data_IF_526010615673
#
_entry.id   IF_526010615673
#
_cell.length_a   1.000
_cell.length_b   1.000
_cell.length_c   1.000
_cell.angle_alpha   90.00
_cell.angle_beta   90.00
_cell.angle_gamma   90.00
#
_symmetry.space_group_name_H-M   'P 1'
#
loop_
_entity.id
_entity.type
_entity.pdbx_description
1 polymer ?
#
# COMPACT_ATOMS: atom_id res chain seq x y z
N UNK A 1 22.28 13.08 0.15
CA UNK A 1 21.54 12.91 -1.21
C UNK A 1 21.07 14.46 -1.66
N UNK A 2 20.49 15.37 -0.26
CA UNK A 2 19.63 16.10 -0.83
C UNK A 2 20.62 17.28 -1.36
N UNK A 3 21.52 17.16 -1.35
CA UNK A 3 22.47 18.21 -2.19
C UNK A 3 22.74 17.81 -3.69
N UNK A 4 22.43 16.61 -3.67
CA UNK A 4 22.86 15.57 -5.51
C UNK A 4 20.75 16.04 -6.00
N UNK A 5 19.79 16.01 -5.32
CA UNK A 5 18.57 16.44 -5.89
C UNK A 5 18.13 17.84 -5.78
N UNK A 6 18.89 18.60 -4.97
CA UNK A 6 18.61 19.85 -4.99
C UNK A 6 17.76 20.99 -6.26
N UNK A 7 17.97 20.31 -7.24
CA UNK A 7 17.50 21.23 -8.23
C UNK A 7 16.43 20.38 -8.93
N UNK A 8 16.30 19.22 -8.57
CA UNK A 8 14.73 18.44 -9.12
C UNK A 8 13.92 18.47 -7.73
N UNK A 9 13.77 19.15 -6.82
CA UNK A 9 12.92 19.25 -5.77
C UNK A 9 12.75 20.15 -5.72
N UNK A 10 11.32 20.78 -5.90
CA UNK A 10 10.67 22.00 -5.79
C UNK A 10 10.43 23.04 -4.95
N UNK A 11 10.15 23.98 -4.50
CA UNK A 11 10.53 24.83 -3.46
C UNK A 11 8.91 24.80 -2.96
N UNK A 12 8.57 24.62 -1.57
CA UNK A 12 7.28 25.08 -0.76
C UNK A 12 7.52 26.04 0.16
N UNK A 13 6.66 27.08 -0.07
CA UNK A 13 6.90 28.08 1.09
C UNK A 13 5.19 28.23 1.87
N UNK A 14 4.40 27.56 1.84
CA UNK A 14 3.27 27.38 2.53
C UNK A 14 3.77 26.56 3.73
N UNK A 15 3.33 26.66 4.65
CA UNK A 15 3.42 25.69 5.63
C UNK A 15 2.38 24.72 6.16
N UNK A 16 1.27 24.88 5.40
CA UNK A 16 -0.02 24.04 5.31
C UNK A 16 0.75 22.65 3.59
N UNK A 17 1.64 23.21 3.33
CA UNK A 17 1.96 22.13 1.98
C UNK A 17 3.33 21.21 2.57
N UNK A 18 3.60 21.11 3.96
CA UNK A 18 4.71 20.43 4.59
C UNK A 18 6.01 21.13 4.16
N UNK A 19 6.10 22.16 4.61
CA UNK A 19 7.54 22.68 3.74
C UNK A 19 8.77 22.25 4.91
N UNK A 20 8.71 22.10 5.49
CA UNK A 20 9.71 21.17 6.68
C UNK A 20 10.20 20.24 6.44
N UNK A 21 9.91 19.09 5.72
CA UNK A 21 10.83 17.80 5.76
C UNK A 21 10.33 17.36 4.33
N UNK A 22 9.47 18.15 3.40
CA UNK A 22 9.55 17.27 2.05
C UNK A 22 10.66 17.31 1.11
N UNK A 23 11.47 18.30 1.14
CA UNK A 23 13.17 18.33 0.90
C UNK A 23 13.73 16.61 0.63
N UNK A 24 13.62 16.15 2.23
CA UNK A 24 13.98 14.98 2.72
C UNK A 24 13.29 13.97 1.82
N UNK A 25 12.31 14.15 2.33
CA UNK A 25 11.70 12.87 2.22
C UNK A 25 11.90 12.60 -0.05
N UNK A 26 11.40 13.65 -0.85
CA UNK A 26 11.33 13.64 -2.28
C UNK A 26 13.04 13.23 -2.64
N UNK A 27 14.16 13.74 -1.72
CA UNK A 27 15.28 13.41 -2.39
C UNK A 27 15.46 11.82 -1.78
N UNK A 28 15.35 11.35 -1.01
CA UNK A 28 15.18 10.01 -0.46
C UNK A 28 14.50 9.47 -1.48
N UNK A 29 13.33 9.33 -2.08
CA UNK A 29 13.06 8.84 -2.84
C UNK A 29 13.32 8.61 -4.10
N UNK A 30 14.52 9.97 -4.34
CA UNK A 30 14.96 9.92 -5.75
C UNK A 30 16.43 8.76 -5.47
N UNK A 31 16.83 8.99 -4.65
CA UNK A 31 17.95 8.45 -4.47
C UNK A 31 17.40 6.64 -3.83
N UNK A 32 16.35 6.55 -3.33
CA UNK A 32 16.13 5.25 -3.54
C UNK A 32 15.87 4.43 -4.86
N UNK A 33 15.22 4.95 -5.96
CA UNK A 33 14.64 5.01 -7.31
C UNK A 33 16.19 4.35 -8.19
N UNK A 34 16.72 5.41 -7.42
CA UNK A 34 18.55 5.42 -8.65
C UNK A 34 19.31 4.36 -8.14
N UNK A 35 19.32 3.70 -6.51
CA UNK A 35 20.14 3.15 -6.34
C UNK A 35 19.60 1.86 -5.47
N UNK A 36 19.37 2.23 -3.83
CA UNK A 36 18.58 1.54 -3.18
C UNK A 36 18.64 2.57 -1.23
N UNK A 37 16.77 2.18 -1.01
CA UNK A 37 16.59 2.64 0.30
C UNK A 37 16.36 1.71 1.41
N UNK A 38 16.90 1.61 2.34
CA UNK A 38 16.05 1.20 3.27
C UNK A 38 14.89 1.85 4.65
N UNK A 39 13.46 1.38 4.91
CA UNK A 39 12.50 2.17 5.89
C UNK A 39 12.28 1.21 7.06
N UNK A 40 12.59 2.05 8.06
CA UNK A 40 11.45 1.49 9.21
C UNK A 40 10.19 1.11 9.28
N UNK A 41 9.81 -0.29 8.73
CA UNK A 41 8.32 -0.09 9.25
C UNK A 41 7.88 -1.60 10.40
N UNK A 42 8.46 -0.87 11.29
CA UNK A 42 8.23 -1.62 12.74
C UNK A 42 6.73 -1.25 13.24
N UNK A 43 6.25 -0.40 12.85
CA UNK A 43 5.17 0.50 13.27
C UNK A 43 3.52 -0.83 12.64
N UNK A 44 3.86 -1.76 11.52
CA UNK A 44 3.00 -2.43 11.28
C UNK A 44 2.53 -3.28 12.48
N UNK A 45 1.34 -3.45 12.16
CA UNK A 45 0.44 -4.38 13.19
C UNK A 45 0.79 -5.74 12.86
N UNK A 46 1.10 -6.47 13.90
CA UNK A 46 1.01 -7.89 13.58
C UNK A 46 0.16 -8.76 14.30
N UNK A 47 -0.17 -10.02 13.58
CA UNK A 47 -1.09 -11.19 14.29
C UNK A 47 -0.73 -12.06 14.02
N UNK A 48 -0.55 -13.22 14.87
CA UNK A 48 -0.17 -14.55 14.74
C UNK A 48 -1.73 -15.27 15.25
N UNK A 49 -2.18 -16.22 13.88
CA UNK A 49 -3.35 -17.03 14.34
C UNK A 49 -3.01 -18.66 14.46
N UNK A 50 -3.32 -19.41 15.16
CA UNK A 50 -2.68 -20.67 15.06
C UNK A 50 -4.07 -21.63 15.75
N UNK A 51 -3.30 -22.88 16.30
CA UNK A 51 -4.81 -23.95 16.35
C UNK A 51 -5.37 -24.41 14.96
N UNK A 52 -6.00 -25.58 15.49
CA UNK A 52 -6.72 -26.42 14.39
C UNK A 52 -7.70 -25.39 13.49
N UNK A 53 -8.17 -24.40 13.57
CA UNK A 53 -9.22 -24.30 12.80
C UNK A 53 -8.56 -22.57 12.14
N UNK A 54 -7.22 -22.26 12.25
CA UNK A 54 -6.83 -21.27 11.40
C UNK A 54 -6.71 -20.82 10.45
N UNK A 55 -7.02 -22.17 9.38
CA UNK A 55 -7.18 -21.51 7.73
C UNK A 55 -8.72 -21.47 8.25
N UNK A 56 -9.83 -22.06 8.54
CA UNK A 56 -10.99 -21.98 8.47
C UNK A 56 -11.53 -20.83 8.72
N UNK A 57 -10.93 -19.96 9.68
CA UNK A 57 -11.15 -18.66 10.21
C UNK A 57 -10.91 -17.60 8.81
N UNK A 58 -9.72 -17.90 8.77
CA UNK A 58 -9.61 -16.72 7.27
C UNK A 58 -9.88 -16.96 6.25
N UNK A 59 -10.16 -18.31 5.77
CA UNK A 59 -11.21 -18.74 4.39
C UNK A 59 -12.50 -18.04 4.48
N UNK A 60 -13.20 -18.01 5.69
CA UNK A 60 -14.11 -17.22 6.03
C UNK A 60 -14.35 -15.70 5.83
N UNK A 61 -13.06 -14.96 6.52
CA UNK A 61 -13.04 -13.58 6.74
C UNK A 61 -12.51 -12.95 5.53
N UNK A 62 -11.54 -13.72 4.45
CA UNK A 62 -10.81 -13.50 3.42
C UNK A 62 -11.31 -13.43 1.48
N UNK A 63 -10.98 -12.37 0.96
CA UNK A 63 -11.89 -12.36 -0.14
C UNK A 63 -10.77 -13.03 -1.01
N UNK A 64 -9.79 -13.57 -0.53
CA UNK A 64 -8.78 -14.78 -0.94
C UNK A 64 -8.65 -16.18 -0.74
N UNK A 65 -7.94 -17.24 -1.31
CA UNK A 65 -7.89 -18.38 -1.03
C UNK A 65 -6.80 -18.40 0.08
N UNK A 66 -6.95 -18.45 0.95
CA UNK A 66 -5.30 -18.91 2.18
C UNK A 66 -5.05 -20.14 2.15
N UNK A 67 -6.17 -21.31 1.90
CA UNK A 67 -5.80 -22.49 2.97
C UNK A 67 -5.29 -23.10 1.02
N UNK A 68 -4.66 -24.50 1.50
CA UNK A 68 -3.79 -25.77 0.68
C UNK A 68 -2.42 -25.04 0.88
N UNK A 69 -1.68 -26.43 0.69
CA UNK A 69 -0.66 -26.71 0.88
C UNK A 69 0.31 -25.74 -0.07
N UNK A 70 0.23 -25.71 -1.28
CA UNK A 70 0.60 -24.89 -2.01
C UNK A 70 0.82 -23.04 -1.72
N UNK A 71 -0.09 -22.67 -0.68
CA UNK A 71 0.08 -21.10 -0.20
C UNK A 71 1.28 -21.05 1.11
N UNK A 72 1.47 -22.58 1.53
CA UNK A 72 2.94 -22.89 2.92
C UNK A 72 3.88 -21.88 2.23
N UNK A 73 4.34 -21.30 2.93
CA UNK A 73 6.03 -20.22 2.41
C UNK A 73 5.42 -19.21 1.57
N UNK A 74 4.50 -18.85 1.46
CA UNK A 74 3.83 -17.25 0.48
C UNK A 74 3.32 -16.45 1.25
N UNK A 75 3.44 -15.15 1.21
CA UNK A 75 2.57 -13.85 1.27
C UNK A 75 1.15 -13.71 0.18
N UNK A 76 0.34 -13.67 1.06
CA UNK A 76 -0.90 -13.46 0.33
C UNK A 76 -1.89 -12.09 0.69
N UNK A 77 -1.95 -11.13 -0.25
CA UNK A 77 -2.45 -10.12 -0.12
C UNK A 77 -4.18 -10.22 -0.54
N UNK A 78 -4.98 -9.57 0.64
CA UNK A 78 -6.23 -10.15 1.12
C UNK A 78 -7.05 -8.85 1.45
N UNK A 79 -8.31 -8.85 1.59
CA UNK A 79 -9.10 -8.16 2.61
C UNK A 79 -10.51 -9.28 3.31
N UNK A 80 -10.98 -8.18 3.99
CA UNK A 80 -11.52 -8.65 4.44
C UNK A 80 -13.01 -7.71 4.36
N UNK A 81 -14.18 -8.06 4.31
CA UNK A 81 -15.64 -7.41 3.61
C UNK A 81 -16.57 -7.61 4.79
N UNK A 82 -17.09 -6.19 4.64
CA UNK A 82 -18.44 -6.45 5.28
C UNK A 82 -19.41 -7.34 5.00
N UNK A 83 -20.67 -7.01 5.42
CA UNK A 83 -21.91 -8.23 5.03
C UNK A 83 -22.58 -7.85 3.51
N UNK A 84 -21.92 -6.31 3.73
CA UNK A 84 -22.39 -5.82 2.49
C UNK A 84 -21.48 -5.60 1.15
N UNK A 85 -20.62 -6.65 1.20
CA UNK A 85 -19.55 -6.49 0.25
C UNK A 85 -18.70 -5.18 0.32
N UNK A 86 -18.29 -4.47 1.57
CA UNK A 86 -17.37 -3.01 1.06
C UNK A 86 -16.04 -3.93 1.85
N UNK A 87 -15.27 -3.29 1.33
CA UNK A 87 -13.68 -3.13 1.97
C UNK A 87 -13.83 -2.53 3.22
N UNK A 88 -13.62 -3.90 4.45
CA UNK A 88 -13.46 -3.63 6.15
C UNK A 88 -11.79 -3.49 6.48
N UNK A 89 -11.08 -4.17 6.13
CA UNK A 89 -9.69 -4.44 6.13
C UNK A 89 -8.86 -4.90 4.84
N UNK A 90 -7.77 -4.30 4.83
CA UNK A 90 -6.44 -5.19 3.92
C UNK A 90 -5.52 -6.20 4.47
N UNK A 91 -4.77 -6.80 4.14
CA UNK A 91 -3.84 -7.79 5.11
C UNK A 91 -2.91 -8.41 4.17
N UNK A 92 -1.77 -8.49 4.31
CA UNK A 92 -0.92 -9.43 3.68
C UNK A 92 -0.81 -10.78 5.11
N UNK A 93 -1.23 -11.79 4.52
CA UNK A 93 -0.95 -12.91 5.54
C UNK A 93 0.22 -13.95 4.80
N UNK A 94 1.37 -14.27 5.68
CA UNK A 94 1.95 -14.78 5.74
C UNK A 94 1.64 -16.32 6.41
N UNK A 95 1.39 -17.15 4.68
CA UNK A 95 1.28 -18.49 5.25
C UNK A 95 2.20 -19.30 5.48
N UNK A 96 2.43 -19.61 7.19
CA UNK A 96 3.47 -20.76 7.69
C UNK A 96 3.27 -21.87 8.03
N UNK A 97 3.38 -22.95 7.66
CA UNK A 97 3.66 -24.28 8.20
C UNK A 97 2.49 -25.01 8.94
N UNK A 98 2.39 -24.08 10.40
CA UNK A 98 1.41 -23.99 11.45
C UNK A 98 0.95 -22.96 11.91
N UNK A 99 1.11 -21.82 11.13
CA UNK A 99 -0.03 -20.48 12.09
C UNK A 99 -0.18 -19.74 10.19
N UNK A 100 -0.90 -19.08 10.70
CA UNK A 100 -0.73 -17.36 9.93
C UNK A 100 -0.60 -16.47 10.27
N UNK A 101 0.73 -15.45 10.09
CA UNK A 101 1.12 -14.05 10.48
C UNK A 101 0.21 -12.78 9.57
N UNK A 102 -0.68 -12.53 9.84
CA UNK A 102 -1.36 -11.05 9.11
C UNK A 102 -0.36 -9.98 9.68
N UNK A 103 -0.21 -8.80 8.78
CA UNK A 103 0.76 -8.23 8.71
C UNK A 103 -0.46 -6.56 8.06
N UNK A 104 -0.77 -5.75 8.53
CA UNK A 104 -1.68 -4.73 7.97
C UNK A 104 -1.22 -3.51 8.63
N UNK A 105 -1.66 -2.30 8.84
CA UNK A 105 -1.39 -0.89 8.85
C UNK A 105 -1.61 -0.80 10.84
N UNK A 106 -0.92 0.09 11.07
CA UNK A 106 -0.87 0.36 12.26
C UNK A 106 -1.94 0.89 13.70
N UNK A 107 -3.03 1.29 12.45
CA UNK A 107 -3.77 2.74 13.13
C UNK A 107 -5.44 1.16 13.02
N UNK A 108 -5.26 0.38 12.02
CA UNK A 108 -6.66 -0.56 12.25
C UNK A 108 -6.24 -1.67 12.85
N UNK A 109 -4.97 -1.91 13.53
CA UNK A 109 -4.32 -3.30 14.50
C UNK A 109 -5.38 -3.85 15.70
N UNK A 110 -6.09 -2.93 16.68
CA UNK A 110 -6.63 -3.48 17.79
C UNK A 110 -8.25 -3.62 17.45
N UNK A 111 -8.24 -3.01 16.02
CA UNK A 111 -10.30 -3.19 15.96
C UNK A 111 -9.99 -4.02 15.16
N UNK A 112 -9.40 -4.75 14.16
CA UNK A 112 -9.53 -6.00 13.59
C UNK A 112 -8.96 -6.95 14.36
N UNK A 113 -7.68 -6.87 15.45
CA UNK A 113 -7.67 -7.91 16.14
C UNK A 113 -8.64 -8.13 16.89
N UNK A 114 -9.39 -7.46 17.66
CA UNK A 114 -10.93 -7.91 18.10
C UNK A 114 -12.07 -8.15 17.50
N UNK A 115 -12.39 -7.52 15.88
CA UNK A 115 -12.97 -8.47 14.96
C UNK A 115 -12.55 -10.12 14.84
N UNK A 116 -11.97 -10.28 14.55
CA UNK A 116 -10.97 -11.80 14.23
C UNK A 116 -11.49 -12.68 15.24
N UNK A 117 -11.21 -11.93 16.69
CA UNK A 117 -11.70 -12.82 17.96
C UNK A 117 -12.77 -13.03 17.89
N UNK A 118 -14.21 -11.91 17.83
CA UNK A 118 -15.38 -11.97 17.93
C UNK A 118 -15.96 -13.36 16.86
N UNK A 119 -15.54 -12.82 15.79
CA UNK A 119 -15.64 -14.24 14.75
C UNK A 119 -15.83 -15.47 15.20
N UNK A 120 -14.42 -15.78 15.25
CA UNK A 120 -13.83 -16.74 15.94
C UNK A 120 -14.81 -17.32 17.21
N UNK A 121 -14.71 -16.94 17.81
CA UNK A 121 -15.77 -16.71 18.87
C UNK A 121 -17.44 -17.37 18.32
N UNK A 122 -17.95 -16.33 17.37
CA UNK A 122 -19.64 -16.29 17.00
C UNK A 122 -19.01 -17.75 16.35
N UNK A 123 -18.40 -18.57 15.72
CA UNK A 123 -18.44 -19.52 14.63
C UNK A 123 -18.02 -20.68 15.73
N UNK A 124 -17.72 -20.34 16.80
CA UNK A 124 -17.23 -21.62 17.57
C UNK A 124 -15.40 -22.24 17.19
N UNK A 125 -14.91 -21.61 16.38
CA UNK A 125 -13.95 -21.95 16.36
C UNK A 125 -12.66 -22.49 17.07
N UNK A 126 -11.72 -23.33 17.24
CA UNK A 126 -10.49 -23.35 17.64
C UNK A 126 -9.15 -22.73 17.44
N UNK A 127 -9.25 -21.77 17.79
CA UNK A 127 -7.87 -21.04 17.21
C UNK A 127 -7.34 -20.09 18.60
N UNK A 128 -5.95 -19.93 18.16
CA UNK A 128 -5.94 -18.79 19.40
C UNK A 128 -5.31 -17.38 18.64
N UNK A 129 -5.19 -16.43 18.72
CA UNK A 129 -5.06 -15.29 18.15
C UNK A 129 -4.40 -14.18 19.02
N UNK A 130 -3.14 -14.06 18.63
CA UNK A 130 -2.25 -13.00 19.90
C UNK A 130 -1.69 -11.79 18.71
N UNK A 131 -1.84 -10.91 19.50
CA UNK A 131 -0.72 -9.88 19.20
C UNK A 131 0.41 -9.75 19.52
N UNK A 132 1.84 -9.59 18.28
CA UNK A 132 2.77 -10.41 18.31
C UNK A 132 3.50 -8.58 17.77
N UNK A 133 2.87 -7.70 17.74
CA UNK A 133 3.24 -6.51 17.36
C UNK A 133 4.79 -5.54 17.80
N UNK A 134 5.15 -6.47 18.73
CA UNK A 134 5.83 -5.46 19.74
C UNK A 134 7.36 -6.86 20.20
N UNK A 135 7.05 -8.04 19.07
CA UNK A 135 8.28 -8.85 19.42
C UNK A 135 9.12 -9.08 18.19
N UNK A 136 8.41 -8.19 16.57
CA UNK A 136 8.93 -7.25 15.74
C UNK A 136 9.25 -6.89 15.44
N UNK A 137 10.62 -6.72 14.77
CA UNK A 137 10.87 -5.33 13.84
C UNK A 137 10.56 -5.98 12.31
N UNK A 138 10.09 -4.70 11.70
CA UNK A 138 10.43 -5.04 10.11
C UNK A 138 11.15 -3.62 9.43
N UNK A 139 11.97 -4.62 8.47
CA UNK A 139 12.79 -3.21 8.13
C UNK A 139 12.30 -3.49 6.30
N UNK A 140 12.01 -2.54 5.58
CA UNK A 140 11.99 -2.80 4.27
C UNK A 140 13.21 -2.16 3.52
N UNK A 141 13.59 -2.86 2.48
CA UNK A 141 14.78 -2.91 1.29
C UNK A 141 14.12 -2.76 0.09
N UNK A 142 14.15 -1.68 -0.61
CA UNK A 142 14.09 -1.64 -1.57
C UNK A 142 15.02 -0.37 -3.00
N UNK A 143 14.75 -1.17 -4.19
CA UNK A 143 15.49 -0.13 -5.13
C UNK A 143 15.98 -1.33 -6.16
N UNK A 144 16.59 -0.55 -7.48
CA UNK A 144 17.00 -1.42 -8.22
C UNK A 144 18.37 -2.16 -8.21
N UNK A 145 18.86 -1.68 -7.10
CA UNK A 145 20.32 -2.30 -6.40
C UNK A 145 19.95 -3.38 -5.17
N UNK A 146 18.70 -3.40 -4.54
CA UNK A 146 18.39 -3.62 -3.31
C UNK A 146 18.94 -5.47 -3.25
N UNK A 147 18.50 -6.32 -4.46
CA UNK A 147 18.93 -7.62 -4.21
C UNK A 147 20.59 -8.08 -3.98
N UNK A 148 21.50 -6.85 -4.67
CA UNK A 148 22.92 -6.56 -4.78
C UNK A 148 23.65 -5.79 -3.51
N UNK A 149 23.23 -4.87 -2.96
CA UNK A 149 22.65 -4.86 -1.36
C UNK A 149 22.53 -5.20 -0.19
N UNK A 150 21.80 -6.51 -0.37
CA UNK A 150 21.11 -7.30 0.42
C UNK A 150 21.91 -8.98 0.25
N UNK A 151 22.73 -9.35 -0.51
CA UNK A 151 23.64 -10.07 -1.13
C UNK A 151 24.98 -9.43 -0.18
N UNK A 152 25.76 -8.87 -0.15
CA UNK A 152 26.51 -7.74 0.44
C UNK A 152 26.57 -8.64 2.07
N UNK A 153 25.42 -8.62 2.39
CA UNK A 153 25.40 -8.95 4.07
C UNK A 153 24.87 -10.35 4.62
N UNK A 154 23.55 -11.43 3.85
CA UNK A 154 23.89 -12.13 3.97
C UNK A 154 24.46 -13.11 3.87
N UNK A 155 24.42 -14.65 4.48
CA UNK A 155 25.19 -15.62 4.73
C UNK A 155 25.12 -16.31 3.64
N UNK A 156 23.97 -16.26 3.05
CA UNK A 156 23.94 -17.47 1.73
C UNK A 156 23.32 -16.02 0.11
N UNK A 157 24.42 -16.03 -0.25
CA UNK A 157 23.94 -14.71 -1.08
C UNK A 157 23.17 -15.22 -2.49
N UNK A 158 23.27 -16.43 -2.77
CA UNK A 158 22.58 -17.24 -3.67
C UNK A 158 21.56 -17.94 -3.32
N UNK A 159 20.44 -17.71 -2.51
CA UNK A 159 19.22 -17.90 -2.07
C UNK A 159 18.68 -16.76 -1.94
N UNK A 160 19.09 -15.49 -2.52
CA UNK A 160 18.03 -14.03 -2.87
C UNK A 160 17.79 -14.40 -4.66
N UNK A 161 18.99 -15.01 -5.16
CA UNK A 161 18.95 -14.88 -7.08
C UNK A 161 17.26 -15.31 -7.41
N UNK A 162 17.17 -14.47 -8.27
CA UNK A 162 15.72 -14.21 -8.77
C UNK A 162 14.73 -15.19 -8.74
N UNK A 163 15.44 -16.55 -9.52
CA UNK A 163 15.12 -18.18 -9.49
C UNK A 163 14.81 -18.43 -8.01
N UNK A 164 15.68 -18.61 -7.29
CA UNK A 164 15.82 -19.12 -5.68
C UNK A 164 14.89 -18.01 -5.09
N UNK A 165 14.31 -16.95 -5.29
CA UNK A 165 13.07 -15.92 -4.46
C UNK A 165 12.00 -15.75 -5.45
N UNK A 166 11.28 -16.22 -5.50
CA UNK A 166 10.26 -15.74 -6.66
C UNK A 166 9.29 -14.66 -5.66
N UNK A 167 8.73 -13.67 -6.79
CA UNK A 167 7.70 -12.38 -5.86
C UNK A 167 6.99 -13.30 -5.39
N UNK A 168 6.61 -12.74 -3.52
CA UNK A 168 5.45 -13.24 -3.24
C UNK A 168 5.90 -14.34 -2.43
N UNK A 169 7.13 -14.82 -2.30
CA UNK A 169 7.85 -16.08 -1.39
C UNK A 169 8.06 -15.78 -0.54
N UNK A 170 7.97 -16.06 1.12
CA UNK A 170 8.95 -16.40 2.07
C UNK A 170 9.95 -17.19 2.55
N UNK A 171 11.16 -16.25 3.04
CA UNK A 171 12.14 -17.53 3.24
C UNK A 171 12.97 -17.14 4.40
N UNK A 172 13.53 -17.96 4.84
CA UNK A 172 14.51 -17.95 6.60
C UNK A 172 15.61 -17.30 5.03
N UNK A 173 16.51 -16.66 5.70
CA UNK A 173 18.00 -15.86 5.42
C UNK A 173 18.76 -15.26 6.79
N UNK A 174 20.21 -15.71 6.78
CA UNK A 174 20.94 -15.17 7.73
C UNK A 174 21.31 -13.66 7.54
N UNK A 175 21.18 -13.06 8.05
CA UNK A 175 22.09 -11.38 8.29
C UNK A 175 22.78 -11.33 9.69
N UNK A 176 23.88 -11.12 9.73
CA UNK A 176 24.38 -10.37 10.61
C UNK A 176 24.60 -11.43 11.91
N UNK A 177 24.47 -12.46 11.47
CA UNK A 177 24.59 -13.92 12.56
C UNK A 177 22.95 -14.07 12.99
N UNK A 178 21.87 -13.15 12.87
CA UNK A 178 20.55 -13.15 13.18
C UNK A 178 19.39 -13.72 12.23
N UNK A 179 18.60 -14.78 12.29
CA UNK A 179 17.65 -15.27 11.79
C UNK A 179 16.47 -14.26 11.03
N UNK A 180 16.31 -14.21 9.87
CA UNK A 180 15.30 -13.57 9.44
C UNK A 180 13.89 -13.90 8.49
N UNK A 181 13.23 -13.67 8.45
CA UNK A 181 12.04 -13.76 7.63
C UNK A 181 12.41 -13.00 6.35
N UNK A 182 12.34 -12.63 5.38
CA UNK A 182 12.79 -12.14 4.24
C UNK A 182 11.11 -12.27 3.14
N UNK A 183 10.29 -11.53 3.12
CA UNK A 183 9.53 -11.62 1.74
C UNK A 183 9.98 -10.54 1.17
N UNK A 184 9.75 -11.27 -0.32
CA UNK A 184 9.88 -10.37 -1.63
C UNK A 184 8.39 -9.75 -2.06
N UNK A 185 8.22 -8.71 -1.73
CA UNK A 185 7.18 -7.89 -2.02
C UNK A 185 7.58 -6.06 -2.09
N UNK A 186 6.56 -5.70 -2.88
CA UNK A 186 6.87 -4.02 -2.81
C UNK A 186 5.94 -3.27 -2.58
N UNK A 187 5.73 -2.06 -1.92
CA UNK A 187 4.51 -1.22 -2.13
C UNK A 187 5.37 0.09 -2.28
N UNK A 188 6.49 -0.02 -2.84
CA UNK A 188 7.16 1.21 -3.60
C UNK A 188 7.34 1.01 -5.32
N UNK A 189 7.14 -0.17 -5.65
CA UNK A 189 7.33 -0.23 -7.18
C UNK A 189 8.82 -0.40 -7.27
N UNK A 190 9.99 -0.54 -6.41
CA UNK A 190 10.68 -1.18 -6.99
C UNK A 190 11.54 -2.33 -6.18
N UNK A 191 12.31 -3.13 -6.84
CA UNK A 191 12.88 -4.48 -6.26
C UNK A 191 13.38 -4.63 -4.81
N UNK A 192 12.83 -5.29 -4.39
CA UNK A 192 13.36 -5.47 -2.76
C UNK A 192 11.93 -6.04 -1.93
N UNK A 193 12.60 -6.36 -0.69
CA UNK A 193 12.26 -7.73 0.23
C UNK A 193 11.65 -6.76 1.78
N UNK A 194 10.65 -7.05 2.02
CA UNK A 194 10.51 -6.87 3.75
C UNK A 194 11.35 -7.96 4.61
N UNK A 195 12.19 -7.52 5.45
CA UNK A 195 12.78 -8.27 6.77
C UNK A 195 12.20 -8.19 7.90
N UNK A 196 11.35 -9.16 8.45
CA UNK A 196 10.80 -9.60 9.85
C UNK A 196 11.99 -10.24 10.48
N UNK A 197 12.29 -9.96 11.93
CA UNK A 197 12.89 -10.26 13.21
C UNK A 197 12.75 -10.03 14.32
N UNK A 198 13.15 -10.93 15.12
CA UNK A 198 12.62 -10.42 17.03
C UNK A 198 13.05 -9.06 16.82
N UNK A 199 12.76 -8.39 17.99
CA UNK A 199 12.85 -6.86 17.99
C UNK A 199 14.00 -6.91 18.24
N UNK A 200 14.97 -7.18 19.32
CA UNK A 200 16.24 -7.23 19.89
C UNK A 200 17.28 -7.54 18.57
N UNK A 201 16.79 -8.05 17.62
CA UNK A 201 17.86 -7.99 16.34
C UNK A 201 17.57 -7.44 15.49
N UNK A 202 16.79 -6.63 15.41
CA UNK A 202 16.19 -5.03 14.45
C UNK A 202 17.92 -4.14 14.12
N UNK A 203 18.93 -3.78 15.24
CA UNK A 203 19.51 -2.73 15.07
C UNK A 203 20.64 -3.32 14.41
N UNK A 204 20.81 -4.55 14.82
CA UNK A 204 22.21 -5.23 14.35
C UNK A 204 22.01 -5.39 12.79
N UNK A 205 20.41 -6.06 11.94
CA UNK A 205 20.87 -6.34 10.78
C UNK A 205 20.18 -4.34 10.35
N UNK A 206 19.97 -3.73 10.60
CA UNK A 206 19.78 -2.45 10.42
C UNK A 206 21.17 -1.92 10.01
N UNK A 207 22.12 -2.14 10.58
CA UNK A 207 23.38 -1.60 10.82
C UNK A 207 24.24 -2.56 9.63
N UNK A 208 24.40 -3.39 9.28
CA UNK A 208 24.32 -4.46 8.42
C UNK A 208 23.96 -3.87 7.09
N UNK A 209 22.71 -3.41 7.02
CA UNK A 209 22.21 -3.16 6.00
C UNK A 209 23.04 -1.32 5.82
N UNK A 210 22.68 -0.78 6.22
CA UNK A 210 23.46 0.62 6.23
C UNK A 210 25.11 0.24 5.73
N UNK A 211 26.09 -0.56 6.40
CA UNK A 211 27.69 -0.52 6.00
C UNK A 211 27.60 -0.52 4.63
N UNK A 212 26.73 -0.96 3.73
CA UNK A 212 26.63 -1.74 2.43
C UNK A 212 26.06 -0.04 1.49
N UNK A 213 26.15 1.24 2.55
CA UNK A 213 26.24 2.46 1.81
C UNK A 213 24.51 2.55 1.70
N UNK A 214 23.43 1.51 1.65
CA UNK A 214 22.19 2.16 1.34
C UNK A 214 21.80 3.57 2.40
N UNK A 215 20.95 4.41 1.72
CA UNK A 215 20.12 5.21 2.79
C UNK A 215 19.03 4.71 3.71
N UNK A 216 18.90 5.78 4.68
CA UNK A 216 17.59 5.19 5.56
C UNK A 216 16.56 6.51 4.74
N UNK A 217 15.18 5.56 4.35
CA UNK A 217 14.05 6.37 4.07
C UNK A 217 13.19 6.86 4.59
N UNK A 218 12.51 8.01 4.84
CA UNK A 218 11.50 8.41 5.60
C UNK A 218 10.18 7.68 5.10
N UNK A 219 9.02 7.05 6.38
CA UNK A 219 7.89 6.88 5.85
C UNK A 219 6.98 7.22 5.30
N UNK A 220 7.16 8.65 4.93
CA UNK A 220 6.27 9.31 4.06
C UNK A 220 6.34 8.78 2.51
N UNK A 221 7.95 8.82 1.87
CA UNK A 221 8.19 8.18 0.63
C UNK A 221 7.52 6.81 0.88
N UNK A 222 7.15 5.76 1.50
CA UNK A 222 6.26 4.37 1.55
C UNK A 222 4.98 4.80 1.44
N UNK A 223 4.34 5.56 2.46
CA UNK A 223 3.23 5.56 2.25
C UNK A 223 2.18 6.37 1.93
N UNK A 224 3.03 7.23 0.99
CA UNK A 224 2.59 8.63 0.77
C UNK A 224 3.12 8.60 -0.72
N UNK A 225 4.23 9.32 -1.20
CA UNK A 225 4.96 10.04 -2.57
C UNK A 225 4.57 8.69 -3.07
N UNK A 226 5.48 7.37 -2.70
CA UNK A 226 5.70 6.34 -3.79
C UNK A 226 4.84 5.43 -4.26
N UNK A 227 3.86 5.24 -3.02
CA UNK A 227 2.59 4.14 -3.50
C UNK A 227 1.60 4.84 -4.02
N UNK A 228 1.74 6.45 -4.11
CA UNK A 228 0.92 6.85 -5.23
C UNK A 228 1.24 7.13 -7.26
N UNK A 229 2.55 7.00 -7.06
CA UNK A 229 3.11 7.10 -8.26
C UNK A 229 2.77 5.77 -8.88
N UNK A 230 2.57 4.60 -8.03
CA UNK A 230 2.52 3.32 -8.43
C UNK A 230 0.76 2.58 -8.52
N UNK A 231 0.13 3.89 -8.01
CA UNK A 231 -1.50 3.85 -7.79
C UNK A 231 -1.81 2.79 -6.97
N UNK A 232 -0.95 2.45 -5.85
CA UNK A 232 -1.48 1.77 -4.62
C UNK A 232 -2.44 1.99 -3.77
N UNK A 233 -3.23 1.70 -3.01
CA UNK A 233 -4.43 1.68 -2.16
C UNK A 233 -3.86 1.87 -0.90
N UNK A 234 -4.14 2.73 0.17
CA UNK A 234 -3.70 2.66 1.75
C UNK A 234 -4.86 2.19 2.23
N UNK A 235 -5.29 1.08 3.51
CA UNK A 235 -6.02 0.95 4.30
C UNK A 235 -6.67 2.11 5.06
N UNK A 236 -7.42 3.05 5.05
CA UNK A 236 -8.57 4.06 6.06
C UNK A 236 -8.35 5.09 5.78
N UNK A 237 -7.21 5.18 4.02
CA UNK A 237 -7.58 6.32 3.37
C UNK A 237 -8.19 5.86 2.35
N UNK A 238 -7.78 5.24 1.05
CA UNK A 238 -8.30 5.07 0.15
C UNK A 238 -9.37 3.32 0.27
N UNK A 239 -8.90 2.80 0.97
CA UNK A 239 -9.77 1.83 1.17
C UNK A 239 -10.91 1.59 2.45
N UNK A 240 -12.15 1.88 2.29
CA UNK A 240 -13.26 2.23 3.36
C UNK A 240 -14.42 1.62 2.99
N UNK A 241 -14.86 1.42 4.17
CA UNK A 241 -16.57 0.65 4.04
C UNK A 241 -17.59 1.24 3.20
N UNK A 242 -17.30 2.31 2.81
CA UNK A 242 -17.78 3.34 1.65
C UNK A 242 -17.60 2.67 0.01
N UNK A 243 -16.73 1.83 -0.15
CA UNK A 243 -16.50 0.92 -1.27
C UNK A 243 -16.30 -0.13 -1.14
N UNK A 244 -16.56 -1.18 -2.44
CA UNK A 244 -16.47 -2.18 -2.64
C UNK A 244 -15.13 -2.35 -3.57
N UNK A 245 -14.40 -3.78 -4.06
CA UNK A 245 -13.49 -4.10 -4.36
C UNK A 245 -13.05 -3.98 -5.65
N UNK A 246 -14.46 -3.86 -6.35
CA UNK A 246 -14.08 -3.64 -7.91
C UNK A 246 -14.45 -1.73 -7.96
N UNK A 247 -14.86 -1.31 -7.12
CA UNK A 247 -14.94 0.19 -7.57
C UNK A 247 -13.44 0.44 -7.38
N UNK A 248 -12.56 -0.09 -6.08
CA UNK A 248 -11.34 -0.06 -5.60
C UNK A 248 -10.19 -0.97 -7.19
N UNK A 249 -10.72 -1.69 -7.82
CA UNK A 249 -10.40 -2.40 -9.01
C UNK A 249 -9.08 -2.79 -8.46
N UNK A 250 -9.47 -3.91 -7.03
CA UNK A 250 -8.50 -4.94 -6.34
C UNK A 250 -9.30 -6.16 -6.55
N UNK A 251 -10.51 -6.13 -7.41
CA UNK A 251 -11.28 -7.56 -6.91
C UNK A 251 -10.42 -8.75 -8.14
N UNK A 252 -10.08 -10.04 -7.65
CA UNK A 252 -9.44 -10.53 -7.94
C UNK A 252 -10.22 -11.13 -9.05
N UNK A 253 -9.57 -11.90 -10.72
CA UNK A 253 -10.29 -12.12 -11.75
C UNK A 253 -11.15 -13.52 -11.67
N UNK A 254 -10.97 -14.33 -10.44
CA UNK A 254 -11.80 -15.19 -9.97
C UNK A 254 -12.43 -15.44 -8.40
N UNK A 255 -13.73 -15.79 -8.30
CA UNK A 255 -13.84 -15.51 -6.48
C UNK A 255 -13.54 -17.09 -6.32
N UNK A 256 -12.86 -17.42 -4.92
CA UNK A 256 -12.68 -19.13 -4.63
C UNK A 256 -14.21 -19.49 -4.70
N UNK A 257 -14.08 -20.55 -4.75
CA UNK A 257 -15.48 -21.68 -4.57
C UNK A 257 -15.94 -21.60 -2.99
N UNK A 258 -14.87 -21.45 -2.03
CA UNK A 258 -15.06 -21.68 -0.74
C UNK A 258 -15.76 -20.45 -0.08
N UNK A 259 -17.33 -20.40 0.74
CA UNK A 259 -17.95 -19.38 1.06
C UNK A 259 -16.58 -18.03 2.15
N UNK A 260 -17.59 -16.95 2.09
CA UNK A 260 -16.46 -16.24 2.67
C UNK A 260 -17.51 -15.13 2.67
N UNK A 261 -17.27 -14.23 4.23
CA UNK A 261 -18.31 -12.84 4.47
C UNK A 261 -17.98 -12.23 3.65
N UNK A 262 -19.32 -11.36 2.95
CA UNK A 262 -19.69 -10.59 1.93
C UNK A 262 -19.63 -10.97 0.65
N UNK A 263 -19.94 -12.56 0.58
CA UNK A 263 -19.53 -13.24 -0.93
C UNK A 263 -20.89 -12.73 -1.80
N UNK A 264 -21.92 -13.13 -1.48
CA UNK A 264 -23.20 -12.93 -2.05
C UNK A 264 -23.55 -11.36 -2.82
N UNK A 265 -23.04 -10.32 -1.90
CA UNK A 265 -22.68 -8.91 -2.11
C UNK A 265 -21.56 -8.46 -3.35
N UNK A 266 -20.57 -9.31 -3.42
CA UNK A 266 -19.77 -9.30 -4.30
C UNK A 266 -20.01 -10.13 -5.40
N UNK A 267 -20.55 -10.88 -5.31
CA UNK A 267 -21.21 -11.38 -6.79
C UNK A 267 -22.52 -10.64 -7.43
N UNK A 268 -22.97 -10.19 -6.45
CA UNK A 268 -23.83 -8.81 -7.10
C UNK A 268 -23.27 -7.87 -7.65
N UNK A 269 -22.26 -7.17 -6.91
CA UNK A 269 -21.16 -6.24 -7.67
C UNK A 269 -20.59 -6.41 -9.10
N UNK A 270 -20.26 -7.72 -9.10
CA UNK A 270 -19.32 -8.33 -10.50
C UNK A 270 -20.20 -8.81 -11.34
N UNK A 271 -22.05 -8.34 -11.36
CA UNK A 271 -22.55 -9.13 -12.51
C UNK A 271 -23.23 -7.59 -12.64
N UNK A 272 -22.90 -6.49 -11.79
CA UNK A 272 -23.11 -4.79 -12.88
C UNK A 272 -22.79 -4.73 -14.03
N UNK A 273 -23.40 -3.85 -15.00
CA UNK A 273 -22.56 -3.56 -16.43
C UNK A 273 -21.83 -2.11 -16.06
N UNK A 274 -21.89 -1.49 -14.36
CA UNK A 274 -20.91 -0.70 -14.31
C UNK A 274 -20.96 -0.76 -12.88
N UNK A 275 -19.54 0.11 -12.04
CA UNK A 275 -20.14 0.35 -10.30
C UNK A 275 -20.14 1.79 -10.42
N UNK A 276 -20.92 1.80 -9.25
CA UNK A 276 -21.06 3.30 -9.44
C UNK A 276 -20.23 4.20 -9.17
N UNK A 277 -18.69 4.02 -8.75
CA UNK A 277 -17.67 5.05 -8.50
C UNK A 277 -16.53 4.03 -9.22
N UNK A 278 -15.57 4.92 -9.48
CA UNK A 278 -14.32 4.00 -9.83
C UNK A 278 -13.31 4.64 -8.89
N UNK A 279 -11.98 4.41 -8.33
CA UNK A 279 -11.42 4.39 -7.95
C UNK A 279 -10.10 5.08 -9.27
N UNK A 280 -10.02 6.60 -8.97
CA UNK A 280 -9.60 6.86 -10.03
C UNK A 280 -7.95 7.55 -9.57
N UNK A 281 -6.88 7.33 -10.23
CA UNK A 281 -5.33 8.60 -10.15
C UNK A 281 -5.44 9.56 -10.74
N UNK A 282 -5.84 10.80 -10.29
CA UNK A 282 -5.64 12.08 -10.74
C UNK A 282 -4.49 12.77 -10.95
N UNK A 283 -4.12 13.63 -11.89
CA UNK A 283 -2.78 14.62 -11.79
C UNK A 283 -3.41 16.30 -11.94
N UNK A 284 -2.49 16.69 -10.96
CA UNK A 284 -3.13 18.50 -11.18
C UNK A 284 -2.09 18.67 -12.14
N UNK A 285 -2.90 19.47 -12.30
CA UNK A 285 -2.51 19.72 -14.69
C UNK A 285 -1.69 21.51 -14.34
N UNK A 286 -2.21 21.85 -12.99
CA UNK A 286 -1.23 23.46 -12.64
C UNK A 286 -1.16 22.99 -11.38
N UNK A 287 -0.55 23.57 -10.10
CA UNK A 287 -0.53 24.03 -9.18
C UNK A 287 -0.30 25.43 -8.33
N UNK A 288 -0.11 26.49 -9.84
CA UNK A 288 0.06 28.16 -9.16
C UNK A 288 -1.14 28.53 -8.10
N UNK A 289 -1.37 29.41 -6.95
CA UNK A 289 -2.15 29.85 -6.54
C UNK A 289 -2.86 31.11 -7.12
N UNK A 290 -3.61 31.76 -7.01
CA UNK A 290 -4.04 33.13 -7.27
C UNK A 290 -2.86 34.27 -7.38
N UNK A 291 -2.27 34.00 -6.08
CA UNK A 291 -0.80 35.11 -5.67
C UNK A 291 0.66 34.33 -6.68
N UNK A 292 0.53 33.42 -7.22
CA UNK A 292 1.50 33.10 -7.74
C UNK A 292 2.35 32.37 -7.33
N UNK A 293 2.24 31.51 -6.33
CA UNK A 293 3.18 30.54 -5.39
C UNK A 293 2.29 29.02 -5.53
N UNK A 294 3.31 28.67 -6.09
CA UNK A 294 3.21 26.86 -6.36
C UNK A 294 2.77 26.63 -5.15
N UNK A 295 1.41 25.58 -4.82
CA UNK A 295 0.67 24.98 -4.08
C UNK A 295 1.24 23.29 -3.69
N UNK A 296 1.21 22.72 -2.62
CA UNK A 296 1.43 20.83 -2.66
C UNK A 296 0.40 20.55 -1.89
N UNK A 297 -1.32 20.58 -2.09
CA UNK A 297 -1.69 20.22 -1.22
C UNK A 297 -1.50 18.41 -0.40
N UNK A 298 -2.33 18.61 1.11
CA UNK A 298 -2.60 17.75 1.61
C UNK A 298 -4.10 17.96 2.57
N UNK A 299 -4.14 16.20 2.44
CA UNK A 299 -5.36 16.05 3.26
C UNK A 299 -6.50 15.55 2.11
N UNK A 300 -7.86 15.82 2.35
CA UNK A 300 -9.21 15.26 1.71
C UNK A 300 -9.58 16.25 1.31
N UNK A 301 -9.54 16.66 -0.71
CA UNK A 301 -10.20 17.70 -1.15
C UNK A 301 -11.82 17.75 -2.05
N UNK A 302 -12.62 18.05 -2.01
CA UNK A 302 -13.57 17.96 -3.00
C UNK A 302 -12.55 17.83 -4.25
N UNK A 303 -13.75 17.01 -4.72
CA UNK A 303 -13.43 17.36 -6.64
C UNK A 303 -14.66 17.63 -7.26
N UNK A 304 -14.60 18.54 -7.92
CA UNK A 304 -15.63 19.47 -8.65
C UNK A 304 -15.56 19.12 -9.96
N UNK A 305 -16.61 19.42 -10.53
CA UNK A 305 -16.93 19.41 -11.92
C UNK A 305 -16.38 21.12 -12.88
N UNK A 306 -15.42 21.34 -13.37
CA UNK A 306 -15.08 22.17 -13.79
C UNK A 306 -16.26 23.20 -14.56
N UNK A 307 -17.45 22.72 -15.38
CA UNK A 307 -18.01 23.05 -15.78
C UNK A 307 -19.41 23.77 -15.12
N UNK A 308 -19.51 23.24 -13.33
CA UNK A 308 -20.02 23.57 -12.78
C UNK A 308 -20.19 24.21 -11.53
N UNK A 309 -18.80 23.72 -11.27
CA UNK A 309 -18.38 24.34 -9.74
C UNK A 309 -18.46 23.04 -8.66
N UNK A 310 -19.25 22.56 -8.66
CA UNK A 310 -19.60 21.36 -7.87
C UNK A 310 -19.42 19.89 -7.57
N UNK A 311 -19.07 20.00 -6.50
CA UNK A 311 -18.63 18.97 -6.02
C UNK A 311 -19.54 17.32 -6.80
N UNK A 312 -18.48 16.35 -7.47
CA UNK A 312 -18.95 15.41 -8.48
C UNK A 312 -19.50 14.50 -6.99
N UNK A 313 -20.92 13.69 -7.60
CA UNK A 313 -21.92 13.17 -6.86
C UNK A 313 -21.82 11.37 -7.57
N UNK A 314 -21.79 10.21 -7.06
CA UNK A 314 -22.28 9.78 -8.17
C UNK A 314 -23.59 8.80 -7.33
N UNK A 315 -24.38 7.72 -8.41
CA UNK A 315 -25.72 7.58 -8.17
C UNK A 315 -25.91 6.75 -7.13
N UNK A 316 -25.37 7.09 -6.10
CA UNK A 316 -25.35 6.51 -4.29
C UNK A 316 -25.51 7.63 -3.67
N UNK A 317 -25.13 8.90 -4.11
CA UNK A 317 -25.29 10.16 -3.35
C UNK A 317 -23.83 10.50 -2.75
N UNK A 318 -22.94 9.45 -2.90
CA UNK A 318 -21.70 9.80 -2.41
C UNK A 318 -20.86 10.99 -3.23
N UNK A 319 -20.29 11.84 -2.45
CA UNK A 319 -19.50 12.86 -2.85
C UNK A 319 -18.14 12.45 -3.43
N UNK A 320 -17.39 13.14 -4.15
CA UNK A 320 -15.72 12.54 -5.03
C UNK A 320 -15.34 13.40 -3.89
N UNK A 321 -14.13 13.21 -3.39
CA UNK A 321 -13.05 13.88 -2.45
C UNK A 321 -11.69 12.70 -2.79
N UNK A 322 -10.63 13.56 -2.60
CA UNK A 322 -9.44 12.83 -3.02
C UNK A 322 -8.92 12.60 -1.75
N UNK A 323 -8.85 10.45 -1.83
CA UNK A 323 -8.27 10.10 -0.50
C UNK A 323 -7.09 10.02 -0.74
N UNK A 324 -6.13 10.53 -1.16
CA UNK A 324 -5.00 10.47 -0.78
C UNK A 324 -4.33 11.36 -1.67
N UNK A 325 -3.56 12.53 -1.54
CA UNK A 325 -2.88 13.08 -1.97
C UNK A 325 -1.66 13.39 -1.62
N UNK A 326 -0.50 13.34 -2.54
CA UNK A 326 0.95 13.70 -2.38
C UNK A 326 1.82 14.30 -3.33
N UNK A 327 2.92 15.13 -3.42
CA UNK A 327 3.50 15.38 -4.82
C UNK A 327 4.34 13.72 -4.82
N UNK A 328 4.58 13.59 -6.05
CA UNK A 328 5.11 12.50 -6.93
C UNK A 328 6.32 12.62 -7.09
N UNK A 329 7.44 13.11 -6.62
CA UNK A 329 9.06 13.77 -7.30
C UNK A 329 9.43 12.98 -9.08
N UNK A 330 9.21 11.68 -8.58
CA UNK A 330 9.64 11.29 -9.68
C UNK A 330 8.99 11.35 -11.03
N UNK A 331 7.86 12.32 -11.04
CA UNK A 331 6.53 12.04 -12.21
C UNK A 331 6.33 13.49 -11.93
N UNK A 332 7.31 14.13 -10.88
CA UNK A 332 7.10 15.82 -10.82
C UNK A 332 5.84 16.29 -10.63
N UNK A 333 4.69 16.18 -10.24
CA UNK A 333 3.66 16.32 -10.33
C UNK A 333 2.97 16.20 -8.88
N UNK A 334 1.60 16.61 -8.77
CA UNK A 334 0.76 16.20 -7.21
C UNK A 334 0.01 15.08 -8.19
N UNK A 335 -0.25 14.75 -7.38
CA UNK A 335 -1.14 12.96 -7.28
C UNK A 335 -1.95 12.63 -6.94
N UNK A 336 -2.98 12.42 -7.07
CA UNK A 336 -3.64 11.85 -6.03
C UNK A 336 -5.46 10.57 -6.63
N UNK A 337 -5.64 10.07 -5.15
CA UNK A 337 -6.73 8.85 -5.46
C UNK A 337 -7.95 9.55 -5.34
N UNK A 338 -8.78 9.64 -6.30
CA UNK A 338 -10.29 9.86 -5.72
C UNK A 338 -11.18 8.97 -6.33
N UNK A 339 -12.55 8.68 -5.44
CA UNK A 339 -13.69 7.94 -5.92
C UNK A 339 -14.25 8.59 -7.18
N UNK A 340 -14.63 8.51 -8.70
CA UNK A 340 -15.26 9.21 -9.31
C UNK A 340 -16.27 8.22 -9.59
N UNK A 341 -17.91 9.33 -10.24
CA UNK A 341 -18.76 8.69 -10.30
C UNK A 341 -18.34 7.85 -11.84
N UNK A 342 -18.94 6.90 -11.77
CA UNK A 342 -18.45 6.28 -13.52
C UNK A 342 -18.86 7.08 -14.30
N UNK A 343 -19.81 8.32 -15.03
CA UNK A 343 -19.46 9.09 -16.04
C UNK A 343 -18.58 9.78 -15.94
N UNK A 344 -17.89 9.91 -14.97
CA UNK A 344 -16.53 10.54 -15.03
C UNK A 344 -15.07 9.84 -14.90
N UNK A 345 -15.24 8.39 -14.73
CA UNK A 345 -14.08 7.85 -14.61
C UNK A 345 -13.40 7.53 -16.10
N UNK A 346 -12.53 8.24 -16.34
CA UNK A 346 -11.99 8.04 -17.77
C UNK A 346 -11.01 8.47 -17.77
N UNK A 347 -9.90 8.10 -18.56
CA UNK A 347 -8.32 9.39 -18.75
C UNK A 347 -9.03 10.24 -19.46
N UNK A 348 -8.03 11.19 -19.31
CA UNK A 348 -8.37 13.14 -19.96
C UNK A 348 -9.14 13.55 -19.50
N UNK A 349 -10.23 12.77 -18.42
CA UNK A 349 -11.46 13.69 -18.18
C UNK A 349 -10.93 14.98 -17.46
N UNK A 350 -11.24 15.85 -17.55
CA UNK A 350 -10.49 17.69 -16.58
C UNK A 350 -12.14 17.56 -15.23
N UNK A 351 -11.08 17.82 -14.49
CA UNK A 351 -11.88 17.66 -13.25
C UNK A 351 -10.81 19.26 -12.43
N UNK A 352 -11.68 19.91 -11.01
CA UNK A 352 -10.84 20.39 -10.44
C UNK A 352 -10.78 20.30 -9.08
N UNK A 353 -9.78 20.35 -8.52
CA UNK A 353 -9.61 20.23 -6.94
C UNK A 353 -9.45 21.42 -6.26
N UNK A 354 -10.46 21.57 -4.76
CA UNK A 354 -10.21 23.10 -4.09
C UNK A 354 -9.36 22.44 -3.29
N UNK A 355 -8.67 23.74 -2.77
CA UNK A 355 -7.98 23.35 -1.34
C UNK A 355 -7.29 24.66 -0.89
N UNK A 356 -7.68 25.48 0.07
CA UNK A 356 -7.72 26.37 0.66
C UNK A 356 -8.21 27.77 0.59
N UNK A 357 -9.36 27.44 0.09
CA UNK A 357 -10.47 28.20 -0.73
C UNK A 357 -9.47 28.57 -2.30
N UNK A 358 -8.95 28.11 -3.00
CA UNK A 358 -8.58 28.42 -4.31
C UNK A 358 -9.03 26.89 -4.59
N UNK A 359 -9.06 26.86 -6.17
CA UNK A 359 -9.09 25.57 -7.01
C UNK A 359 -8.02 25.44 -7.97
N UNK A 360 -7.52 24.13 -8.41
CA UNK A 360 -6.53 23.58 -8.89
C UNK A 360 -7.30 22.79 -10.30
N UNK A 361 -6.71 22.99 -11.28
CA UNK A 361 -6.91 21.84 -12.26
C UNK A 361 -6.59 20.52 -12.40
N UNK A 362 -6.93 19.41 -12.74
CA UNK A 362 -7.05 17.73 -12.57
C UNK A 362 -6.97 17.57 -13.51
N UNK A 363 -6.59 16.29 -13.76
CA UNK A 363 -7.18 15.35 -14.71
C UNK A 363 -6.88 14.10 -14.41
N UNK A 364 -7.86 13.42 -14.95
CA UNK A 364 -7.75 11.32 -14.99
C UNK A 364 -6.57 10.96 -15.54
N UNK A 365 -5.77 10.76 -14.97
CA UNK A 365 -4.26 10.29 -15.02
C UNK A 365 -4.89 8.83 -15.56
N UNK A 366 -5.58 7.97 -14.93
CA UNK A 366 -5.47 6.49 -15.00
C UNK A 366 -7.19 6.27 -14.06
N UNK A 367 -7.72 5.00 -14.45
CA UNK A 367 -8.63 4.27 -14.29
C UNK A 367 -8.17 3.03 -13.88
N UNK A 368 -8.80 2.90 -12.03
CA UNK A 368 -8.33 1.61 -11.52
C UNK A 368 -6.45 1.49 -11.44
N UNK A 369 -6.48 0.21 -11.27
CA UNK A 369 -4.51 -0.04 -10.49
C UNK A 369 -4.03 0.18 -11.52
N UNK A 370 -3.40 1.00 -12.33
CA UNK A 370 -2.79 1.80 -13.18
C UNK A 370 -1.69 2.64 -12.88
N UNK A 371 -0.09 2.16 -12.55
CA UNK A 371 0.71 2.90 -11.93
C UNK A 371 1.11 4.11 -13.38
N UNK A 372 1.48 5.19 -12.16
CA UNK A 372 2.46 5.98 -13.45
C UNK A 372 3.68 6.01 -13.36
N UNK A 373 4.66 5.67 -12.42
CA UNK A 373 5.87 5.12 -11.98
C UNK A 373 6.03 3.38 -12.66
N UNK A 374 6.38 3.51 -13.54
CA UNK A 374 6.99 1.28 -14.11
C UNK A 374 5.40 1.07 -14.30
N UNK A 375 4.82 1.52 -15.26
CA UNK A 375 3.22 1.37 -15.81
C UNK A 375 3.09 -0.39 -15.86
N UNK A 376 3.97 -0.68 -16.58
CA UNK A 376 4.22 -2.42 -16.91
C UNK A 376 4.69 -3.40 -15.77
N UNK A 377 5.00 -2.09 -14.43
CA UNK A 377 4.64 -3.17 -13.01
C UNK A 377 6.58 -4.02 -13.31
N UNK A 378 7.15 -4.18 -13.79
CA UNK A 378 8.53 -4.69 -13.87
C UNK A 378 9.29 -4.44 -13.05
N UNK A 379 9.25 -3.72 -12.32
CA UNK A 379 10.71 -3.31 -11.44
C UNK A 379 10.50 -4.76 -10.06
N UNK A 380 9.00 -4.53 -9.62
CA UNK A 380 9.04 -5.26 -8.50
C UNK A 380 9.61 -6.39 -8.78
N UNK A 381 9.43 -7.28 -10.05
CA UNK A 381 9.81 -8.58 -10.75
C UNK A 381 10.82 -9.03 -10.86
N UNK A 382 11.46 -7.95 -11.01
CA UNK A 382 12.99 -7.96 -11.69
C UNK A 382 14.10 -8.80 -10.95
#
# INVERSE_FOLDING_TARGET
SLEKYADQVPVREHEWDNRHFWRVSNAEQLEMSADCGIINLSHFHMTDISGPDHVALLEWLCAAKIGGDANIGKGIYTHFLDDEGNVRADFTIFRLADRCRLVNGADAGPRDLNYMRRVAQDRGLDVTITDVTEDFTTIGIWGPNARTKLQEVVEDPAALEKDAFPFAAIRQVRIAGRDVSAFRISYVGEQGWELHMPYADGLAVWDALRSTGVIAVGVETYANSRRLEKSLRLQNADLRTEYNLLEADLARPKVKEADFRGKAKHLEYRAREHQPAMLCTLVMTDNIDSSGIARYPVGILPVLDPDTGEVLVDELGRRSYTSSIAYGPTIGRNIALAYLPWSHAREGRKLVLEYMGETFPAEVAAVGYKPLYDPENLKPRS
#
